data_IF_754815578454
#
_entry.id   IF_754815578454
#
_cell.length_a   1.000
_cell.length_b   1.000
_cell.length_c   1.000
_cell.angle_alpha   90.00
_cell.angle_beta   90.00
_cell.angle_gamma   90.00
#
_symmetry.space_group_name_H-M   'P 1'
#
loop_
_entity.id
_entity.type
_entity.pdbx_description
1 polymer ?
#
# COMPACT_ATOMS: atom_id res chain seq x y z
N UNK A 1 32.93 -51.29 55.94
CA UNK A 1 31.90 -52.38 55.36
C UNK A 1 30.57 -51.13 55.19
N UNK A 2 30.07 -50.30 53.79
CA UNK A 2 29.22 -49.54 53.98
C UNK A 2 27.87 -50.37 54.03
N UNK A 3 26.81 -49.79 54.88
CA UNK A 3 25.50 -50.81 55.51
C UNK A 3 24.65 -50.61 54.06
N UNK A 4 23.83 -51.47 53.37
CA UNK A 4 23.17 -51.51 52.57
C UNK A 4 22.02 -50.15 52.14
N UNK A 5 21.85 -49.62 53.77
CA UNK A 5 20.73 -48.81 54.04
C UNK A 5 21.68 -47.30 53.92
N UNK A 6 22.95 -47.23 53.67
CA UNK A 6 24.15 -46.08 52.76
C UNK A 6 23.93 -46.14 51.53
N UNK A 7 23.68 -47.34 50.72
CA UNK A 7 23.62 -47.43 49.47
C UNK A 7 22.32 -47.04 48.94
N UNK A 8 21.46 -47.13 49.43
CA UNK A 8 20.13 -47.16 49.07
C UNK A 8 19.38 -45.55 49.20
N UNK A 9 19.96 -44.91 50.12
CA UNK A 9 20.05 -43.68 50.69
C UNK A 9 20.30 -42.42 49.72
N UNK A 10 21.78 -42.70 49.13
CA UNK A 10 22.80 -42.08 47.99
C UNK A 10 22.03 -42.19 46.92
N UNK A 11 21.08 -43.23 46.34
CA UNK A 11 20.58 -43.60 44.88
C UNK A 11 19.15 -42.76 45.69
N UNK A 12 18.43 -42.66 46.43
CA UNK A 12 17.34 -42.21 46.49
C UNK A 12 17.50 -40.43 46.30
N UNK A 13 18.71 -40.08 46.84
CA UNK A 13 19.48 -39.10 46.90
C UNK A 13 19.74 -38.24 45.40
N UNK A 14 20.46 -39.27 44.62
CA UNK A 14 20.54 -39.10 43.20
C UNK A 14 19.45 -39.39 42.20
N UNK A 15 18.61 -40.12 42.34
CA UNK A 15 17.21 -39.62 41.50
C UNK A 15 16.43 -38.15 41.77
N UNK A 16 16.57 -38.05 43.61
CA UNK A 16 15.79 -36.72 43.53
C UNK A 16 16.15 -35.40 43.02
N UNK A 17 18.24 -35.20 42.76
CA UNK A 17 18.54 -34.39 42.24
C UNK A 17 18.62 -34.56 40.54
N UNK A 18 18.26 -35.49 40.04
CA UNK A 18 18.10 -35.76 38.55
C UNK A 18 16.31 -35.43 38.15
N UNK A 19 15.71 -35.66 39.04
CA UNK A 19 14.46 -35.05 38.96
C UNK A 19 14.20 -34.22 39.20
N UNK A 20 15.09 -33.21 39.88
CA UNK A 20 14.56 -31.63 40.20
C UNK A 20 15.64 -30.75 39.10
N UNK A 21 16.50 -31.20 38.38
CA UNK A 21 17.15 -31.08 37.31
C UNK A 21 16.70 -31.10 36.23
N UNK A 22 15.64 -32.09 35.55
CA UNK A 22 14.93 -32.14 34.98
C UNK A 22 14.50 -31.39 34.70
N UNK A 23 13.45 -30.78 35.61
CA UNK A 23 12.18 -30.55 36.21
C UNK A 23 12.70 -28.62 36.17
N UNK A 24 13.62 -28.04 36.47
CA UNK A 24 14.14 -26.92 36.18
C UNK A 24 15.14 -26.06 34.56
N UNK A 25 15.28 -27.43 33.99
CA UNK A 25 15.33 -27.60 32.94
C UNK A 25 14.27 -26.92 31.66
N UNK A 26 13.23 -28.07 32.24
CA UNK A 26 12.07 -27.65 31.53
C UNK A 26 11.08 -26.46 31.94
N UNK A 27 11.17 -26.48 33.12
CA UNK A 27 10.47 -24.62 32.94
C UNK A 27 11.75 -23.49 32.77
N UNK A 28 12.86 -23.51 32.51
CA UNK A 28 13.91 -22.33 32.03
C UNK A 28 13.73 -22.70 30.52
N UNK A 29 13.52 -23.65 29.60
CA UNK A 29 12.53 -23.99 28.08
C UNK A 29 11.52 -23.55 28.07
N UNK A 30 10.71 -23.46 28.88
CA UNK A 30 9.17 -22.60 28.42
C UNK A 30 9.05 -21.32 29.09
N UNK A 31 9.78 -20.84 29.75
CA UNK A 31 10.14 -19.47 29.95
C UNK A 31 11.01 -18.80 28.96
N UNK A 32 11.55 -19.35 28.33
CA UNK A 32 12.62 -19.20 27.46
C UNK A 32 11.48 -18.63 26.46
N UNK A 33 11.06 -19.68 25.85
CA UNK A 33 9.89 -19.84 24.76
C UNK A 33 9.53 -18.57 25.37
N UNK A 34 8.06 -18.98 26.16
CA UNK A 34 7.09 -17.60 26.05
C UNK A 34 7.97 -16.22 25.73
N UNK A 35 9.23 -16.26 26.32
CA UNK A 35 10.05 -14.41 25.88
C UNK A 35 9.84 -14.43 24.68
N UNK A 36 10.58 -15.22 24.28
CA UNK A 36 10.65 -15.47 22.40
C UNK A 36 9.15 -15.22 21.75
N UNK A 37 7.98 -15.93 22.14
CA UNK A 37 6.82 -15.50 21.64
C UNK A 37 6.42 -14.24 21.77
N UNK A 38 6.16 -13.88 23.22
CA UNK A 38 6.00 -12.39 23.46
C UNK A 38 6.77 -11.26 22.74
N UNK A 39 8.08 -11.72 22.37
CA UNK A 39 9.00 -10.59 21.05
C UNK A 39 8.60 -10.70 19.94
N UNK A 40 8.26 -12.19 19.54
CA UNK A 40 7.86 -11.99 18.53
C UNK A 40 6.62 -10.88 18.04
N UNK A 41 5.61 -11.67 18.69
CA UNK A 41 4.57 -10.75 18.62
C UNK A 41 4.49 -9.57 18.89
N UNK A 42 4.83 -8.70 19.83
CA UNK A 42 5.55 -7.49 19.94
C UNK A 42 6.21 -6.40 19.06
N UNK A 43 6.73 -7.36 18.22
CA UNK A 43 7.86 -6.77 16.55
C UNK A 43 6.86 -6.92 15.95
N UNK A 44 6.10 -7.86 15.56
CA UNK A 44 4.89 -8.12 14.80
C UNK A 44 3.84 -6.92 14.44
N UNK A 45 3.23 -6.75 16.05
CA UNK A 45 2.25 -5.69 16.23
C UNK A 45 2.96 -4.20 16.05
N UNK A 46 4.12 -4.18 16.54
CA UNK A 46 4.87 -2.70 16.31
C UNK A 46 4.93 -2.13 14.92
N UNK A 47 5.68 -3.06 13.80
CA UNK A 47 5.69 -3.19 12.49
C UNK A 47 4.67 -2.82 12.03
N UNK A 48 3.67 -3.54 12.17
CA UNK A 48 1.98 -3.55 11.37
C UNK A 48 1.23 -2.20 11.99
N UNK A 49 1.49 -2.15 12.82
CA UNK A 49 1.22 -0.54 13.92
C UNK A 49 2.02 0.86 12.87
N UNK A 50 3.34 1.18 13.04
CA UNK A 50 3.61 1.73 11.85
C UNK A 50 3.46 1.94 10.70
N UNK A 51 3.11 0.63 9.72
CA UNK A 51 3.28 0.69 8.78
C UNK A 51 1.46 1.49 8.33
N UNK A 52 0.74 0.61 9.14
CA UNK A 52 -0.75 1.12 8.81
C UNK A 52 -0.60 2.83 9.17
N UNK A 53 -0.11 3.06 10.51
CA UNK A 53 -0.19 4.65 10.20
C UNK A 53 0.71 5.50 9.23
N UNK A 54 2.04 4.77 8.69
CA UNK A 54 2.08 5.74 7.79
C UNK A 54 1.63 5.53 6.18
N UNK A 55 0.93 4.62 5.82
CA UNK A 55 0.15 4.46 4.92
C UNK A 55 -1.05 5.45 5.29
N UNK A 56 -2.22 5.75 6.10
CA UNK A 56 -2.67 6.52 6.59
C UNK A 56 -2.84 7.87 6.61
N UNK A 57 -1.66 8.57 6.76
CA UNK A 57 -0.60 9.41 7.04
C UNK A 57 -0.33 10.16 5.88
N UNK A 58 0.25 9.39 4.97
CA UNK A 58 0.29 9.67 3.15
C UNK A 58 -0.57 9.66 2.35
N UNK A 59 -2.24 8.60 2.49
CA UNK A 59 -3.17 8.59 2.04
C UNK A 59 -4.04 9.87 2.20
N UNK A 60 -3.77 10.26 3.05
CA UNK A 60 -4.40 11.51 3.79
C UNK A 60 -4.00 13.09 3.04
N UNK A 61 -2.71 13.09 3.27
CA UNK A 61 -1.55 14.26 2.52
C UNK A 61 -2.11 14.09 1.04
N UNK A 62 -2.16 13.06 0.41
CA UNK A 62 -2.55 12.66 -0.46
C UNK A 62 -3.86 13.18 -1.49
N UNK A 63 -4.80 13.11 -0.67
CA UNK A 63 -5.86 13.13 -0.46
C UNK A 63 -6.32 15.06 -0.60
N UNK A 64 -5.52 15.51 0.12
CA UNK A 64 -5.61 16.74 0.80
C UNK A 64 -4.68 17.88 -0.29
N UNK A 65 -3.83 16.64 -1.09
CA UNK A 65 -2.76 17.34 -2.26
C UNK A 65 -3.68 17.62 -3.21
N UNK A 66 -4.57 16.58 -3.67
CA UNK A 66 -5.09 16.48 -5.05
C UNK A 66 -6.54 17.03 -4.90
N UNK A 67 -7.20 17.55 -3.35
CA UNK A 67 -8.25 18.18 -3.41
C UNK A 67 -8.00 20.02 -3.83
N UNK A 68 -6.19 20.38 -3.41
CA UNK A 68 -5.75 21.67 -3.74
C UNK A 68 -5.84 21.76 -5.05
N UNK A 69 -5.15 20.71 -5.78
CA UNK A 69 -4.93 20.67 -6.96
C UNK A 69 -6.25 20.63 -8.35
N UNK A 70 -7.04 19.87 -8.06
CA UNK A 70 -8.48 20.29 -7.93
C UNK A 70 -9.13 21.40 -8.03
N UNK A 71 -9.10 21.71 -7.03
CA UNK A 71 -9.84 23.33 -7.25
C UNK A 71 -8.68 24.74 -7.79
N UNK A 72 -7.60 24.30 -7.92
CA UNK A 72 -6.98 24.92 -8.69
C UNK A 72 -7.28 24.76 -10.44
N UNK A 73 -7.07 23.39 -10.54
CA UNK A 73 -7.98 22.93 -12.13
C UNK A 73 -9.13 23.30 -12.75
N UNK A 74 -10.18 23.18 -11.88
CA UNK A 74 -11.79 23.85 -11.58
C UNK A 74 -11.62 25.34 -12.34
N UNK A 75 -10.94 26.27 -11.71
CA UNK A 75 -10.98 27.08 -12.06
C UNK A 75 -10.64 27.63 -13.00
N UNK A 76 -10.10 26.98 -14.04
CA UNK A 76 -9.30 27.16 -15.37
C UNK A 76 -9.60 26.64 -16.23
N UNK A 77 -10.44 25.61 -16.31
CA UNK A 77 -11.15 24.64 -17.35
C UNK A 77 -12.07 25.57 -18.06
N UNK A 78 -12.23 25.51 -19.21
CA UNK A 78 -13.78 26.30 -19.88
C UNK A 78 -14.21 24.77 -19.93
N UNK A 79 -15.54 25.04 -19.70
CA UNK A 79 -16.38 23.48 -18.89
C UNK A 79 -17.13 23.34 -20.27
N UNK A 80 -17.62 24.41 -21.08
CA UNK A 80 -18.33 23.80 -22.61
C UNK A 80 -17.67 23.79 -23.31
N UNK A 81 -16.18 24.07 -23.70
CA UNK A 81 -15.06 23.88 -24.59
C UNK A 81 -14.68 22.44 -24.13
N UNK A 82 -14.51 21.91 -23.24
CA UNK A 82 -13.81 20.84 -22.64
C UNK A 82 -14.94 19.24 -23.43
N UNK A 83 -16.00 20.00 -22.99
CA UNK A 83 -17.06 19.33 -23.43
C UNK A 83 -16.83 18.38 -25.25
N UNK A 84 -16.02 19.34 -25.90
CA UNK A 84 -16.60 18.98 -27.12
C UNK A 84 -15.24 18.08 -27.76
N UNK A 85 -13.98 18.04 -26.54
CA UNK A 85 -13.00 17.10 -27.24
C UNK A 85 -12.86 15.74 -27.05
N UNK A 86 -13.24 14.82 -27.66
CA UNK A 86 -13.35 13.54 -28.37
C UNK A 86 -12.52 12.88 -28.80
N UNK A 87 -12.02 13.07 -29.92
CA UNK A 87 -11.23 12.93 -30.79
C UNK A 87 -9.71 12.73 -30.91
N UNK A 88 -9.40 11.86 -31.10
CA UNK A 88 -7.19 12.30 -31.73
C UNK A 88 -7.26 13.51 -32.41
N UNK A 89 -8.16 13.77 -33.31
CA UNK A 89 -8.17 14.81 -34.21
C UNK A 89 -8.24 16.35 -33.54
N UNK A 90 -8.74 15.93 -32.02
CA UNK A 90 -8.80 17.67 -31.47
C UNK A 90 -7.29 18.05 -30.96
N UNK A 91 -6.27 16.94 -30.59
CA UNK A 91 -5.11 17.03 -29.99
C UNK A 91 -4.56 18.10 -30.66
N UNK A 92 -5.21 18.64 -32.19
CA UNK A 92 -4.29 19.84 -32.93
C UNK A 92 -5.14 20.86 -32.64
N UNK A 93 -6.03 21.11 -31.76
CA UNK A 93 -6.61 22.50 -31.46
C UNK A 93 -6.01 23.34 -30.56
N UNK A 94 -6.18 24.57 -30.80
CA UNK A 94 -5.71 25.26 -29.14
C UNK A 94 -5.85 25.28 -27.95
N UNK A 95 -7.41 25.11 -27.90
CA UNK A 95 -7.69 24.59 -26.74
C UNK A 95 -7.51 23.50 -25.74
N UNK A 96 -7.06 22.36 -26.81
CA UNK A 96 -6.31 20.69 -26.28
C UNK A 96 -4.91 21.69 -25.69
N UNK A 97 -4.32 21.87 -26.44
CA UNK A 97 -3.10 22.46 -26.01
C UNK A 97 -2.83 23.51 -24.95
N UNK A 98 -3.33 24.51 -24.68
CA UNK A 98 -3.43 25.00 -23.43
C UNK A 98 -4.61 24.26 -22.24
N UNK A 99 -4.99 23.26 -22.35
CA UNK A 99 -5.43 22.51 -21.12
C UNK A 99 -4.40 21.96 -20.91
N UNK A 100 -3.37 20.98 -21.89
CA UNK A 100 -2.77 20.33 -21.82
C UNK A 100 -1.56 20.53 -21.01
N UNK A 101 -1.01 21.96 -21.60
CA UNK A 101 0.21 22.66 -20.81
C UNK A 101 -0.21 22.90 -19.86
N UNK A 102 -1.20 23.67 -19.62
CA UNK A 102 -1.90 23.68 -17.82
C UNK A 102 -1.72 22.66 -16.98
N UNK A 103 -2.25 21.46 -17.42
CA UNK A 103 -2.42 20.37 -16.76
C UNK A 103 -1.28 20.18 -16.20
N UNK A 104 0.22 20.00 -17.53
CA UNK A 104 1.20 19.80 -17.16
C UNK A 104 2.05 21.27 -16.54
N UNK A 105 1.92 22.19 -16.29
CA UNK A 105 2.20 23.03 -15.34
C UNK A 105 2.04 22.54 -13.94
N UNK A 106 0.89 22.54 -13.39
CA UNK A 106 -0.24 22.11 -12.24
C UNK A 106 0.70 21.07 -11.98
N UNK A 107 0.76 19.61 -12.51
CA UNK A 107 1.77 18.34 -12.17
C UNK A 107 2.85 18.34 -11.95
N UNK A 108 3.59 19.39 -12.90
CA UNK A 108 5.02 19.82 -12.41
C UNK A 108 5.21 19.90 -10.64
N UNK A 109 4.64 21.10 -10.80
CA UNK A 109 4.86 22.18 -9.61
C UNK A 109 4.35 21.31 -8.30
N UNK A 110 3.25 20.46 -8.65
CA UNK A 110 2.80 19.59 -7.17
C UNK A 110 3.53 18.25 -7.37
N UNK A 111 4.41 18.09 -7.97
CA UNK A 111 4.93 16.69 -7.75
C UNK A 111 3.94 15.35 -8.00
N UNK A 112 2.99 15.48 -9.13
CA UNK A 112 1.68 14.76 -9.37
C UNK A 112 2.52 13.73 -10.30
N UNK A 113 1.97 12.62 -10.60
CA UNK A 113 2.76 11.01 -11.26
C UNK A 113 2.14 11.77 -12.59
N UNK A 114 0.47 11.80 -12.46
CA UNK A 114 -0.24 11.64 -13.69
C UNK A 114 -1.20 12.98 -13.34
N UNK A 115 -1.88 13.76 -14.10
CA UNK A 115 -2.78 14.44 -14.24
C UNK A 115 -3.72 14.79 -15.30
N UNK A 116 -4.85 14.28 -15.72
CA UNK A 116 -5.34 13.62 -16.66
C UNK A 116 -6.98 13.86 -16.78
N UNK A 117 -7.97 14.28 -17.88
CA UNK A 117 -9.09 14.37 -17.77
C UNK A 117 -9.42 13.18 -18.60
N UNK A 118 -10.39 12.61 -18.10
CA UNK A 118 -11.37 11.58 -18.92
C UNK A 118 -12.96 11.51 -19.18
N UNK A 119 -13.66 10.59 -20.01
CA UNK A 119 -14.68 11.01 -20.42
C UNK A 119 -15.66 9.57 -21.17
N UNK A 120 -16.71 9.57 -21.82
CA UNK A 120 -17.42 7.99 -22.07
C UNK A 120 -17.33 8.46 -23.88
N UNK A 121 -17.22 7.67 -24.49
CA UNK A 121 -17.21 8.11 -25.95
C UNK A 121 -18.55 7.76 -26.24
N UNK A 122 -18.73 7.86 -27.47
CA UNK A 122 -20.44 7.22 -28.53
C UNK A 122 -20.51 5.78 -28.13
N UNK A 123 -19.74 5.45 -28.20
CA UNK A 123 -19.67 3.53 -27.63
C UNK A 123 -20.10 3.39 -26.38
N UNK A 124 -19.90 4.17 -25.33
CA UNK A 124 -20.15 4.07 -24.00
C UNK A 124 -18.82 3.37 -23.12
N UNK A 125 -17.86 3.72 -23.86
CA UNK A 125 -16.49 3.16 -23.36
C UNK A 125 -16.10 4.57 -23.04
N UNK A 126 -14.79 4.62 -21.78
CA UNK A 126 -14.02 5.18 -21.37
C UNK A 126 -12.86 5.92 -21.75
N UNK A 127 -12.32 7.08 -22.05
CA UNK A 127 -11.32 7.89 -23.03
C UNK A 127 -10.71 8.38 -22.50
N UNK A 128 -9.48 8.50 -22.53
CA UNK A 128 -8.90 9.69 -21.84
C UNK A 128 -8.98 10.78 -23.29
N UNK A 129 -9.10 12.06 -22.50
CA UNK A 129 -9.51 13.57 -23.23
C UNK A 129 -8.17 14.22 -23.22
N UNK A 130 -7.51 15.10 -21.87
CA UNK A 130 -6.22 15.63 -21.95
C UNK A 130 -5.68 14.90 -21.19
N UNK A 131 -4.45 14.86 -21.80
CA UNK A 131 -3.43 14.46 -20.76
C UNK A 131 -2.48 15.40 -20.18
N UNK A 132 -2.16 15.46 -19.01
CA UNK A 132 -1.51 16.42 -18.54
C UNK A 132 0.34 16.42 -18.30
N UNK A 133 0.82 15.16 -19.10
CA UNK A 133 2.27 14.77 -19.42
C UNK A 133 2.38 15.65 -20.84
N UNK A 134 3.95 15.61 -20.69
CA UNK A 134 4.94 15.61 -21.34
C UNK A 134 4.27 15.34 -23.27
N UNK A 135 4.67 15.62 -23.82
CA UNK A 135 3.84 15.23 -25.05
C UNK A 135 4.93 14.20 -25.87
N UNK A 136 6.09 14.61 -25.45
CA UNK A 136 7.37 13.78 -25.40
C UNK A 136 7.51 12.54 -24.88
N UNK A 137 6.80 12.41 -23.89
CA UNK A 137 6.95 11.14 -22.82
C UNK A 137 6.42 10.05 -23.94
N UNK A 138 6.77 9.07 -22.92
CA UNK A 138 6.31 8.00 -23.67
C UNK A 138 5.32 6.79 -23.47
N UNK A 139 4.30 7.62 -22.14
CA UNK A 139 3.61 7.21 -21.52
C UNK A 139 2.46 8.16 -21.66
N UNK A 140 2.55 9.01 -22.58
CA UNK A 140 1.46 10.16 -22.60
C UNK A 140 0.42 9.25 -23.45
N UNK A 141 -0.77 9.75 -22.93
CA UNK A 141 -2.39 9.12 -23.51
C UNK A 141 -2.84 10.63 -24.63
N UNK A 142 -3.69 10.22 -25.77
CA UNK A 142 -4.02 11.01 -27.14
C UNK A 142 -5.25 10.89 -26.43
N UNK A 143 -6.21 11.51 -27.00
CA UNK A 143 -8.01 11.95 -26.78
C UNK A 143 -8.33 10.71 -27.68
N UNK A 144 -9.20 10.24 -26.78
CA UNK A 144 -9.95 8.56 -27.61
C UNK A 144 -9.35 7.18 -27.13
N UNK A 145 -7.98 7.31 -26.44
CA UNK A 145 -7.14 6.27 -25.76
C UNK A 145 -8.08 5.72 -25.01
N UNK A 146 -8.31 4.52 -24.93
CA UNK A 146 -8.67 3.80 -23.59
C UNK A 146 -8.07 3.99 -22.04
N UNK A 147 -9.02 4.18 -21.33
CA UNK A 147 -8.62 4.01 -20.22
C UNK A 147 -8.28 2.50 -19.66
N UNK A 148 -7.34 2.19 -18.74
CA UNK A 148 -6.83 1.34 -18.14
C UNK A 148 -7.94 0.32 -17.18
N UNK A 149 -7.85 -0.98 -16.97
CA UNK A 149 -9.17 -1.30 -16.28
C UNK A 149 -9.18 -0.95 -14.56
N UNK A 150 -8.08 -0.80 -14.17
CA UNK A 150 -7.76 -0.63 -13.39
C UNK A 150 -8.31 1.14 -12.45
N UNK A 151 -8.37 1.73 -13.39
CA UNK A 151 -9.16 3.12 -13.32
C UNK A 151 -10.63 3.37 -13.43
N UNK A 152 -10.99 2.03 -13.87
CA UNK A 152 -12.68 2.31 -14.83
C UNK A 152 -13.33 2.37 -13.37
N UNK A 153 -13.46 2.23 -12.43
CA UNK A 153 -13.89 2.06 -11.19
C UNK A 153 -14.21 3.18 -10.40
N UNK A 154 -12.97 4.15 -10.48
CA UNK A 154 -13.15 5.50 -10.29
C UNK A 154 -13.70 6.84 -10.60
N UNK A 155 -13.44 6.66 -12.05
CA UNK A 155 -13.71 7.19 -13.44
C UNK A 155 -15.09 6.98 -13.14
N UNK A 156 -15.41 6.11 -13.41
CA UNK A 156 -17.21 5.65 -13.41
C UNK A 156 -17.62 6.56 -12.62
N UNK A 157 -17.20 6.36 -11.27
CA UNK A 157 -18.14 7.31 -9.91
C UNK A 157 -18.03 8.86 -10.23
N UNK A 158 -16.76 9.15 -10.81
CA UNK A 158 -16.46 10.74 -10.83
C UNK A 158 -17.74 11.04 -11.58
N UNK A 159 -18.13 10.31 -13.05
CA UNK A 159 -18.86 10.25 -14.17
C UNK A 159 -20.11 10.39 -13.42
N UNK A 160 -20.54 9.87 -12.31
CA UNK A 160 -21.58 9.54 -11.69
C UNK A 160 -21.93 11.18 -10.62
N UNK A 161 -21.29 11.81 -10.26
CA UNK A 161 -21.06 13.29 -9.49
C UNK A 161 -20.52 13.03 -8.11
N UNK A 162 -19.26 12.18 -8.36
CA UNK A 162 -19.08 11.46 -6.91
C UNK A 162 -17.12 12.10 -6.88
N UNK A 163 -17.03 12.77 -5.50
CA UNK A 163 -15.59 12.90 -5.74
C UNK A 163 -15.02 11.72 -5.24
N UNK A 164 -14.40 10.71 -5.80
CA UNK A 164 -13.88 9.52 -4.81
C UNK A 164 -12.41 9.50 -4.85
N UNK A 165 -11.95 9.15 -3.83
CA UNK A 165 -10.26 8.33 -3.79
C UNK A 165 -10.50 7.11 -3.34
N UNK A 166 -9.06 6.77 -3.63
CA UNK A 166 -8.48 5.42 -3.42
C UNK A 166 -8.53 5.59 -1.90
N UNK A 167 -8.82 4.01 -1.47
CA UNK A 167 -8.64 3.93 0.44
C UNK A 167 -7.48 3.12 0.26
N UNK A 168 -6.83 2.51 -0.68
CA UNK A 168 -5.56 1.76 -0.55
C UNK A 168 -4.66 2.50 -1.37
N UNK A 169 -3.46 1.60 -1.66
CA UNK A 169 -2.73 1.72 -2.79
C UNK A 169 -3.17 0.57 -3.68
N UNK A 170 -3.16 1.77 -5.33
CA UNK A 170 -3.64 1.05 -6.43
C UNK A 170 -2.84 0.43 -6.84
N UNK A 171 -2.20 -0.99 -7.22
CA UNK A 171 -1.40 -1.36 -8.56
C UNK A 171 -2.03 -1.22 -9.67
N UNK A 172 -1.41 -0.60 -10.41
CA UNK A 172 -1.35 -0.34 -11.71
C UNK A 172 -0.30 -0.46 -12.84
N UNK A 173 -0.78 -0.24 -14.42
CA UNK A 173 0.67 -1.07 -14.96
C UNK A 173 1.75 -0.31 -14.62
N UNK A 174 1.28 1.29 -14.51
CA UNK A 174 2.15 2.14 -14.30
C UNK A 174 2.80 2.38 -12.83
N UNK A 175 2.50 1.23 -12.01
CA UNK A 175 3.07 1.21 -10.28
C UNK A 175 2.06 1.79 -9.27
N UNK A 176 2.51 1.54 -8.44
CA UNK A 176 1.70 1.77 -7.23
C UNK A 176 1.43 3.04 -7.42
N UNK A 177 -0.13 3.86 -7.23
CA UNK A 177 -0.24 5.19 -7.18
C UNK A 177 -1.53 5.14 -6.03
N UNK A 178 -1.72 6.26 -5.19
CA UNK A 178 -3.10 7.12 -5.12
C UNK A 178 -3.50 7.67 -6.22
N UNK A 179 -5.05 7.50 -5.72
CA UNK A 179 -6.08 8.16 -7.23
C UNK A 179 -6.51 9.14 -6.48
N UNK A 180 -7.44 10.24 -7.07
CA UNK A 180 -8.79 10.67 -6.66
C UNK A 180 -9.58 10.94 -8.06
N UNK A 181 -10.53 10.89 -8.44
CA UNK A 181 -10.98 11.51 -9.38
C UNK A 181 -12.48 12.26 -9.32
N UNK A 182 -12.58 13.62 -9.55
CA UNK A 182 -13.64 14.41 -9.50
C UNK A 182 -14.35 14.98 -10.94
N UNK A 183 -15.63 14.95 -10.61
CA UNK A 183 -16.47 14.92 -11.30
C UNK A 183 -16.19 16.71 -12.21
N UNK A 184 -16.40 16.74 -13.49
CA UNK A 184 -15.90 18.21 -14.24
C UNK A 184 -17.72 18.39 -14.59
N UNK A 185 -17.93 19.25 -14.09
CA UNK A 185 -19.21 19.75 -14.18
C UNK A 185 -19.61 21.02 -15.81
N UNK A 186 -20.83 20.55 -16.48
CA UNK A 186 -20.42 21.65 -17.22
C UNK A 186 -21.24 22.97 -16.89
N UNK A 187 -21.94 23.77 -17.79
CA UNK A 187 -22.69 25.29 -17.26
C UNK A 187 -24.05 25.04 -16.95
N UNK A 188 -24.42 23.64 -17.58
CA UNK A 188 -26.17 23.11 -17.49
C UNK A 188 -25.75 22.33 -15.87
N UNK A 189 -25.01 22.17 -15.27
CA UNK A 189 -24.71 21.10 -13.88
C UNK A 189 -24.61 19.69 -14.59
N UNK A 190 -24.64 19.61 -16.01
CA UNK A 190 -24.13 18.13 -16.49
C UNK A 190 -22.94 17.81 -16.25
N UNK A 191 -22.61 16.60 -15.80
CA UNK A 191 -21.58 15.93 -15.75
C UNK A 191 -20.52 15.43 -17.33
N UNK A 192 -19.63 16.93 -17.98
CA UNK A 192 -19.07 16.21 -18.75
C UNK A 192 -17.74 15.81 -19.04
N UNK A 193 -17.24 14.69 -18.00
CA UNK A 193 -15.82 14.55 -17.83
C UNK A 193 -15.68 14.00 -16.16
N UNK A 194 -14.18 13.63 -16.05
CA UNK A 194 -14.02 13.41 -14.65
C UNK A 194 -12.18 13.98 -14.99
N UNK A 195 -12.23 14.86 -13.65
CA UNK A 195 -10.85 14.76 -13.78
C UNK A 195 -9.97 13.74 -12.86
N UNK A 196 -8.79 13.43 -13.22
CA UNK A 196 -7.90 12.23 -12.50
C UNK A 196 -6.41 12.64 -12.19
N UNK A 197 -6.21 12.20 -10.59
CA UNK A 197 -5.07 12.84 -9.97
C UNK A 197 -4.46 11.87 -9.33
N UNK A 198 -3.00 11.71 -10.13
CA UNK A 198 -2.56 10.16 -9.15
C UNK A 198 -1.61 10.61 -8.77
N UNK A 199 -1.06 10.25 -7.61
CA UNK A 199 0.47 10.10 -7.05
C UNK A 199 0.82 9.13 -6.72
N UNK A 200 2.55 9.38 -6.89
CA UNK A 200 3.16 7.91 -6.88
C UNK A 200 3.37 7.65 -5.27
N UNK A 201 2.88 6.32 -5.19
CA UNK A 201 2.73 5.74 -3.73
C UNK A 201 4.19 4.88 -3.88
N UNK A 202 5.09 4.71 -4.46
CA UNK A 202 6.19 3.66 -4.43
C UNK A 202 7.56 3.70 -3.37
N UNK A 203 7.28 4.94 -2.31
CA UNK A 203 7.99 5.12 -1.29
C UNK A 203 7.49 4.43 -0.65
N UNK A 204 6.33 4.69 -0.12
CA UNK A 204 5.33 3.55 0.61
C UNK A 204 4.97 2.32 0.92
N UNK A 205 4.67 2.30 -0.58
CA UNK A 205 4.33 0.81 -1.05
C UNK A 205 6.06 0.33 -0.54
N UNK A 206 7.23 0.76 -0.95
CA UNK A 206 8.37 0.02 -0.47
C UNK A 206 8.89 0.02 0.67
N UNK A 207 7.66 0.93 1.99
CA UNK A 207 8.11 0.53 2.84
C UNK A 207 7.40 -0.71 3.71
N UNK A 208 5.80 -0.55 3.32
CA UNK A 208 5.16 -1.56 3.73
C UNK A 208 5.66 -3.19 3.14
N UNK A 209 6.61 -3.35 1.78
CA UNK A 209 7.22 -4.47 1.39
C UNK A 209 8.44 -4.76 2.48
N UNK A 210 9.14 -3.75 2.47
CA UNK A 210 10.09 -4.28 3.69
C UNK A 210 10.04 -4.31 4.94
N UNK A 211 8.85 -4.35 5.63
CA UNK A 211 8.41 -4.26 6.75
C UNK A 211 7.56 -5.79 6.60
N UNK A 212 6.86 -6.08 5.96
CA UNK A 212 6.42 -7.40 5.87
C UNK A 212 7.45 -8.50 5.35
N UNK A 213 8.79 -8.28 4.82
CA UNK A 213 9.33 -8.93 4.71
C UNK A 213 10.21 -8.78 6.18
N UNK A 214 10.66 -8.18 6.41
CA UNK A 214 11.37 -8.10 7.91
C UNK A 214 10.37 -8.56 8.58
N UNK A 215 8.89 -8.79 8.71
CA UNK A 215 8.48 -9.81 10.31
C UNK A 215 8.22 -11.62 9.53
N UNK A 216 8.02 -11.56 8.26
CA UNK A 216 8.98 -13.08 7.63
C UNK A 216 10.06 -13.62 8.58
N UNK A 217 11.22 -12.51 8.44
CA UNK A 217 12.40 -13.28 8.70
C UNK A 217 12.54 -13.17 10.31
N UNK A 218 11.99 -12.06 11.30
CA UNK A 218 11.50 -12.80 12.44
C UNK A 218 11.34 -13.82 13.33
N UNK A 219 9.69 -14.34 12.21
CA UNK A 219 9.17 -14.90 12.48
C UNK A 219 9.96 -16.32 12.18
N UNK A 220 10.72 -16.73 10.97
CA UNK A 220 11.43 -17.84 10.89
C UNK A 220 12.60 -17.70 12.00
N UNK A 221 13.32 -17.03 12.49
CA UNK A 221 14.35 -17.18 13.20
C UNK A 221 13.51 -17.23 14.59
N UNK A 222 12.33 -16.85 15.01
CA UNK A 222 12.26 -17.22 16.17
C UNK A 222 11.53 -18.83 16.31
N UNK A 223 11.29 -19.06 15.14
CA UNK A 223 10.69 -20.39 14.65
C UNK A 223 11.97 -21.81 14.88
N UNK A 224 13.04 -21.25 14.31
CA UNK A 224 14.70 -21.90 14.46
C UNK A 224 14.57 -21.87 16.06
N UNK A 225 15.11 -20.73 16.26
CA UNK A 225 15.51 -20.91 18.16
C UNK A 225 14.39 -21.48 18.63
N UNK A 226 13.09 -21.66 18.28
CA UNK A 226 11.86 -22.64 18.79
C UNK A 226 12.76 -24.07 18.94
N UNK A 227 12.73 -24.72 17.51
CA UNK A 227 12.78 -25.73 17.21
C UNK A 227 13.97 -26.32 17.88
N UNK A 228 16.29 -25.38 18.24
CA UNK A 228 16.95 -25.70 18.46
C UNK A 228 16.89 -26.11 20.08
N UNK A 229 15.81 -24.96 20.82
CA UNK A 229 15.21 -25.35 22.39
C UNK A 229 15.00 -26.38 22.21
N UNK A 230 13.85 -26.51 21.50
CA UNK A 230 12.58 -28.06 21.80
C UNK A 230 14.44 -29.48 21.47
N UNK A 231 14.71 -29.20 20.69
CA UNK A 231 16.16 -30.54 20.28
C UNK A 231 16.67 -30.56 21.37
N UNK A 232 17.36 -29.36 22.19
CA UNK A 232 18.01 -29.32 23.19
C UNK A 232 17.24 -29.86 24.50
N UNK A 233 16.57 -29.70 24.99
CA UNK A 233 15.22 -30.12 26.21
C UNK A 233 15.15 -31.95 25.85
N UNK A 234 14.59 -32.03 24.36
CA UNK A 234 14.53 -33.55 24.47
C UNK A 234 15.52 -34.70 24.50
N UNK A 235 17.07 -33.63 24.22
CA UNK A 235 18.58 -34.82 24.10
C UNK A 235 18.34 -34.95 26.18
N UNK A 236 18.30 -33.61 26.48
CA UNK A 236 18.40 -33.54 27.74
C UNK A 236 17.78 -33.99 28.45
N UNK A 237 16.35 -34.83 28.39
CA UNK A 237 15.18 -35.45 29.00
C UNK A 237 15.72 -36.97 28.99
N UNK A 238 16.44 -37.43 27.33
CA UNK A 238 16.97 -38.43 27.37
C UNK A 238 17.99 -39.32 28.06
N UNK A 239 19.17 -38.04 28.50
CA UNK A 239 19.71 -38.42 29.43
C UNK A 239 19.51 -38.40 31.08
#
# INVERSE_FOLDING_TARGET
MKTQADKKSVKDIQELKQRFTKFSIGLFAILTLSIILLASAYTYILQKSYTDIALETELKRDMENADAIHKLVNEKIGREEFATLRHQSDENTEMYHEVSSFLNEIRTLNSTRYLYTATRNEENRLIYVVDGLDPNAGDVRHPGDYIEDEMIPYINKALSGETVYSQNIVDTTWGPIFTACYPITGDSDEIVGALCIEMDMQSVNGLVERTRRASVYVGTMAGCVLFLLCAVCFIGYKR
#
